data_IF_211867937116
#
_entry.id   IF_211867937116
#
_cell.length_a   1.000
_cell.length_b   1.000
_cell.length_c   1.000
_cell.angle_alpha   90.00
_cell.angle_beta   90.00
_cell.angle_gamma   90.00
#
_symmetry.space_group_name_H-M   'P 1'
#
loop_
_entity.id
_entity.type
_entity.pdbx_description
1 polymer ?
#
# COMPACT_ATOMS: atom_id res chain seq x y z
N UNK A 1 42.21 26.60 12.36
CA UNK A 1 40.87 27.28 12.83
C UNK A 1 39.85 27.10 12.06
N UNK A 2 40.47 27.42 10.41
CA UNK A 2 39.57 27.18 9.21
C UNK A 2 39.16 25.41 8.85
N UNK A 3 40.06 24.42 9.39
CA UNK A 3 39.77 23.49 9.14
C UNK A 3 38.69 22.78 10.04
N UNK A 4 38.40 23.46 11.40
CA UNK A 4 37.40 23.06 12.57
C UNK A 4 36.51 23.26 12.14
N UNK A 5 36.25 24.85 11.57
CA UNK A 5 34.63 25.68 11.01
C UNK A 5 34.25 25.00 10.19
N UNK A 6 34.79 24.41 9.00
CA UNK A 6 34.32 23.27 7.77
C UNK A 6 33.62 22.27 8.55
N UNK A 7 34.57 21.39 9.06
CA UNK A 7 34.04 20.34 9.80
C UNK A 7 32.90 20.59 10.57
N UNK A 8 32.77 21.30 11.52
CA UNK A 8 31.30 21.78 12.15
C UNK A 8 30.00 22.49 11.20
N UNK A 9 30.34 23.13 10.33
CA UNK A 9 29.17 23.37 9.51
C UNK A 9 28.77 22.37 8.76
N UNK A 10 29.67 21.46 8.29
CA UNK A 10 29.02 19.76 7.31
C UNK A 10 28.58 19.68 7.98
N UNK A 11 28.85 19.39 9.49
CA UNK A 11 27.87 18.12 10.20
C UNK A 11 26.80 18.89 10.87
N UNK A 12 26.56 20.23 10.63
CA UNK A 12 25.14 20.75 10.79
C UNK A 12 24.28 20.65 9.86
N UNK A 13 25.16 21.00 8.37
CA UNK A 13 23.93 20.94 7.52
C UNK A 13 23.78 19.49 7.07
N UNK A 14 24.11 18.39 7.68
CA UNK A 14 23.71 17.12 7.43
C UNK A 14 22.71 16.92 8.12
N UNK A 15 23.11 17.42 9.11
CA UNK A 15 21.61 17.19 10.43
C UNK A 15 20.38 18.11 9.78
N UNK A 16 20.54 19.25 9.55
CA UNK A 16 19.36 19.64 8.54
C UNK A 16 18.89 19.23 7.65
N UNK A 17 19.43 18.25 6.88
CA UNK A 17 19.09 18.14 5.08
C UNK A 17 18.31 16.77 5.93
N UNK A 18 19.07 15.74 6.65
CA UNK A 18 18.60 14.73 7.49
C UNK A 18 16.99 14.98 7.90
N UNK A 19 16.60 15.95 8.70
CA UNK A 19 15.69 16.69 9.35
C UNK A 19 14.58 16.38 8.49
N UNK A 20 14.43 17.78 7.55
CA UNK A 20 14.53 17.84 6.13
C UNK A 20 13.68 16.65 5.28
N UNK A 21 14.27 15.40 5.16
CA UNK A 21 13.86 14.88 4.90
C UNK A 21 13.00 13.78 5.16
N UNK A 22 13.25 13.74 6.20
CA UNK A 22 12.43 12.32 7.22
C UNK A 22 10.75 13.62 7.45
N UNK A 23 11.22 14.97 7.22
CA UNK A 23 9.77 15.66 7.26
C UNK A 23 8.93 15.65 6.04
N UNK A 24 9.66 16.06 4.84
CA UNK A 24 9.16 15.57 3.15
C UNK A 24 8.27 13.77 3.75
N UNK A 25 9.34 12.87 3.82
CA UNK A 25 8.86 11.37 3.83
C UNK A 25 6.96 11.56 4.73
N UNK A 26 7.21 12.11 5.85
CA UNK A 26 6.15 12.07 6.89
C UNK A 26 4.92 12.79 6.03
N UNK A 27 5.01 13.70 5.48
CA UNK A 27 3.89 14.19 4.86
C UNK A 27 3.41 13.71 3.56
N UNK A 28 3.87 13.19 2.61
CA UNK A 28 3.87 12.51 1.69
C UNK A 28 2.98 11.54 1.67
N UNK A 29 3.02 10.80 2.80
CA UNK A 29 2.55 9.13 2.60
C UNK A 29 1.01 9.11 2.95
N UNK A 30 0.76 10.21 4.20
CA UNK A 30 -0.66 10.40 4.25
C UNK A 30 -1.16 11.65 3.08
N UNK A 31 -1.20 11.66 2.07
CA UNK A 31 -1.60 12.85 1.17
C UNK A 31 -2.17 12.43 -0.45
N UNK A 32 -1.84 11.14 -1.03
CA UNK A 32 -2.09 10.48 -2.17
C UNK A 32 -3.20 11.04 -2.33
N UNK A 33 -4.44 10.88 -2.08
CA UNK A 33 -5.42 11.53 -2.56
C UNK A 33 -5.47 13.00 -2.61
N UNK A 34 -4.81 13.75 -2.17
CA UNK A 34 -4.49 15.12 -2.59
C UNK A 34 -3.48 15.58 -3.49
N UNK A 35 -2.72 14.37 -4.34
CA UNK A 35 -2.03 14.69 -5.49
C UNK A 35 -2.67 14.48 -6.45
N UNK A 36 -2.09 14.91 -7.70
CA UNK A 36 -2.50 15.45 -9.00
C UNK A 36 -2.95 13.54 -9.77
N UNK A 37 -3.82 13.74 -10.48
CA UNK A 37 -4.25 12.45 -11.06
C UNK A 37 -3.66 11.23 -11.29
N UNK A 38 -2.76 12.17 -12.30
CA UNK A 38 -1.66 11.17 -12.43
C UNK A 38 -0.82 10.69 -11.54
N UNK A 39 -0.19 10.77 -10.69
CA UNK A 39 0.41 10.62 -9.52
C UNK A 39 -0.81 9.64 -8.58
N UNK A 40 -1.85 9.94 -8.50
CA UNK A 40 -2.75 8.90 -7.73
C UNK A 40 -2.88 7.53 -8.60
N UNK A 41 -3.30 7.81 -10.01
CA UNK A 41 -3.15 6.61 -10.75
C UNK A 41 -1.69 5.83 -10.79
N UNK A 42 -0.73 6.42 -10.44
CA UNK A 42 0.60 5.57 -10.48
C UNK A 42 0.74 4.95 -8.83
N UNK A 43 0.26 5.89 -7.65
CA UNK A 43 0.63 4.94 -6.58
C UNK A 43 -0.66 3.75 -6.59
N UNK A 44 -1.75 4.30 -7.64
CA UNK A 44 -2.83 3.31 -7.14
C UNK A 44 -2.50 1.92 -8.10
N UNK A 45 -1.60 1.90 -8.90
CA UNK A 45 -1.40 0.77 -9.79
C UNK A 45 -0.34 0.00 -9.02
N UNK A 46 0.60 0.94 -8.08
CA UNK A 46 1.54 0.02 -7.91
C UNK A 46 1.02 -0.83 -6.56
N UNK A 47 -0.20 -0.43 -6.09
CA UNK A 47 -0.64 -1.09 -5.12
C UNK A 47 -1.37 -2.35 -5.32
N UNK A 48 -2.20 -1.72 -7.04
CA UNK A 48 -2.87 -3.42 -7.38
C UNK A 48 -1.50 -4.46 -7.63
N UNK A 49 -0.38 -3.87 -8.44
CA UNK A 49 0.38 -4.52 -9.04
C UNK A 49 1.22 -5.65 -7.23
N UNK A 50 1.17 -4.96 -6.65
CA UNK A 50 1.31 -5.74 -4.81
C UNK A 50 0.63 -6.77 -4.65
N UNK A 51 -0.79 -6.14 -4.58
CA UNK A 51 -2.09 -7.26 -4.62
C UNK A 51 -2.28 -7.98 -5.20
N UNK A 52 -1.69 -7.90 -6.77
CA UNK A 52 -1.86 -8.99 -7.63
C UNK A 52 -0.60 -10.18 -7.83
N UNK A 53 0.75 -9.63 -6.77
CA UNK A 53 1.30 -10.24 -6.65
C UNK A 53 1.57 -11.23 -5.28
N UNK A 54 0.82 -10.44 -4.49
CA UNK A 54 0.33 -11.32 -3.22
C UNK A 54 -0.69 -12.72 -3.39
N UNK A 55 -1.59 -12.22 -4.49
CA UNK A 55 -2.94 -13.30 -4.59
C UNK A 55 -2.19 -14.78 -5.50
N UNK A 56 -1.10 -14.15 -6.24
CA UNK A 56 -0.40 -15.03 -6.65
C UNK A 56 0.58 -16.13 -5.88
N UNK A 57 1.41 -15.42 -4.66
CA UNK A 57 1.80 -15.96 -4.04
C UNK A 57 0.69 -16.97 -3.07
N UNK A 58 0.09 -16.70 -2.75
CA UNK A 58 -1.01 -17.35 -1.63
C UNK A 58 -1.30 -18.18 -2.90
N UNK A 59 -1.79 -18.37 -4.20
CA UNK A 59 -1.90 -19.20 -5.20
C UNK A 59 -1.25 -20.36 -4.63
N UNK A 60 0.20 -20.05 -5.01
CA UNK A 60 1.42 -20.60 -5.45
C UNK A 60 1.89 -21.57 -3.41
N UNK A 61 1.57 -21.04 -2.74
CA UNK A 61 1.53 -21.38 -1.21
C UNK A 61 0.33 -22.33 -1.49
N UNK A 62 -0.74 -22.29 -1.50
CA UNK A 62 -1.83 -23.18 -1.73
C UNK A 62 -1.46 -24.80 -2.15
N UNK A 63 -1.27 -24.20 -3.37
CA UNK A 63 -0.76 -25.37 -4.14
C UNK A 63 0.25 -26.39 -3.23
N UNK A 64 1.21 -25.86 -3.17
CA UNK A 64 2.55 -26.35 -1.94
C UNK A 64 2.42 -27.37 -0.97
N UNK A 65 1.25 -26.23 -0.71
CA UNK A 65 0.22 -27.09 0.93
C UNK A 65 -0.81 -27.99 1.04
N UNK A 66 -1.27 -28.28 -0.60
CA UNK A 66 -2.03 -29.23 -1.04
C UNK A 66 -3.62 -28.69 0.04
N UNK A 67 -3.95 -27.87 -0.36
CA UNK A 67 -5.02 -26.91 -0.29
C UNK A 67 -6.05 -26.98 -0.82
N UNK A 68 -7.51 -27.57 -0.37
CA UNK A 68 -8.78 -27.83 -1.36
C UNK A 68 -8.67 -26.47 -1.83
N UNK A 69 -8.69 -25.24 -1.98
CA UNK A 69 -9.12 -23.77 -2.38
C UNK A 69 -7.52 -23.03 -2.29
N UNK A 70 -7.18 -23.29 -3.49
CA UNK A 70 -6.37 -22.75 -4.60
C UNK A 70 -6.35 -21.24 -4.12
N UNK A 71 -7.37 -20.28 -4.00
CA UNK A 71 -7.54 -18.97 -4.19
C UNK A 71 -8.15 -18.44 -2.89
N UNK A 72 -7.69 -17.44 -2.43
CA UNK A 72 -8.48 -17.12 -1.16
C UNK A 72 -9.74 -16.39 -1.46
N UNK A 73 -10.90 -17.19 -0.36
CA UNK A 73 -12.37 -16.70 -0.91
C UNK A 73 -12.72 -15.00 -0.93
N UNK A 74 -11.66 -14.40 0.16
CA UNK A 74 -12.27 -13.07 0.38
C UNK A 74 -10.48 -12.36 0.77
N UNK A 75 -10.07 -11.24 0.24
CA UNK A 75 -9.11 -10.62 0.25
C UNK A 75 -8.76 -10.07 1.69
N UNK A 76 -9.69 -10.17 2.60
CA UNK A 76 -9.82 -9.39 3.93
C UNK A 76 -11.07 -9.44 4.77
N UNK A 77 -11.18 -9.15 5.95
CA UNK A 77 -12.14 -9.18 6.61
C UNK A 77 -12.48 -8.12 7.36
N UNK A 78 -12.06 -7.04 6.46
CA UNK A 78 -12.58 -5.23 6.75
C UNK A 78 -13.64 -5.25 6.73
N UNK A 79 -14.73 -4.44 7.32
CA UNK A 79 -16.11 -3.75 7.22
C UNK A 79 -15.59 -2.90 5.62
N UNK A 80 -16.99 -2.93 5.22
CA UNK A 80 -17.59 -1.67 4.25
C UNK A 80 -16.92 -0.06 4.88
N UNK A 81 -15.84 0.63 3.97
CA UNK A 81 -15.66 1.63 4.24
C UNK A 81 -13.99 1.95 3.77
N UNK A 82 -13.29 2.74 4.37
CA UNK A 82 -12.23 3.35 4.07
C UNK A 82 -11.41 2.65 5.21
N UNK A 83 -10.31 2.47 4.38
CA UNK A 83 -8.90 1.75 4.67
C UNK A 83 -8.40 2.42 5.88
N UNK A 84 -8.38 1.88 7.24
CA UNK A 84 -7.52 3.01 8.48
C UNK A 84 -6.49 1.82 8.95
N UNK A 85 -6.00 2.45 10.04
CA UNK A 85 -5.88 1.23 11.22
C UNK A 85 -6.45 0.74 11.81
N UNK A 86 -7.67 0.57 11.94
CA UNK A 86 -8.82 0.27 12.77
C UNK A 86 -9.44 -0.90 11.41
N UNK A 87 -9.71 -0.58 10.69
CA UNK A 87 -9.79 -1.52 9.30
C UNK A 87 -8.74 -1.57 8.19
N UNK A 88 -8.00 -2.43 8.05
CA UNK A 88 -7.15 -2.27 6.83
C UNK A 88 -7.61 -3.14 6.43
N UNK A 89 -7.08 -2.81 4.65
CA UNK A 89 -7.36 -3.81 3.63
C UNK A 89 -6.32 -5.37 3.07
N UNK A 90 -7.15 -6.44 2.28
CA UNK A 90 -6.09 -6.74 1.69
C UNK A 90 -5.18 -7.89 2.79
N UNK A 91 -5.83 -7.93 3.91
CA UNK A 91 -4.76 -8.92 5.18
C UNK A 91 -4.90 -10.04 5.18
N UNK A 92 -5.61 -10.84 4.30
CA UNK A 92 -5.64 -11.75 3.75
C UNK A 92 -4.40 -12.58 3.09
N UNK A 93 -3.72 -11.65 2.12
CA UNK A 93 -2.86 -11.48 0.91
C UNK A 93 -1.90 -11.08 1.36
N UNK A 94 -1.70 -9.49 2.14
CA UNK A 94 -0.46 -8.72 2.49
C UNK A 94 0.00 -9.26 3.50
N UNK A 95 0.59 -10.10 4.08
CA UNK A 95 0.97 -10.38 5.08
C UNK A 95 1.83 -9.36 5.73
N UNK A 96 2.27 -8.70 5.11
CA UNK A 96 3.07 -7.05 5.59
C UNK A 96 2.41 -6.22 4.71
N UNK A 97 2.79 -5.01 5.11
CA UNK A 97 2.09 -3.44 4.61
C UNK A 97 0.98 -3.67 4.09
N UNK A 98 -0.31 -4.18 4.92
CA UNK A 98 -1.51 -3.81 4.50
C UNK A 98 -1.73 -2.91 4.46
N UNK A 99 -3.54 -2.21 3.70
CA UNK A 99 -3.16 -1.25 3.08
C UNK A 99 -4.28 -0.15 4.34
N UNK A 100 -3.72 0.53 4.93
CA UNK A 100 -4.37 1.46 5.98
C UNK A 100 -4.67 2.55 5.78
N UNK A 101 -4.10 3.28 4.85
CA UNK A 101 -4.53 4.60 4.07
C UNK A 101 -4.34 4.74 2.62
N UNK A 102 -4.50 5.84 1.97
CA UNK A 102 -3.91 6.02 0.55
C UNK A 102 -5.78 6.13 -0.08
N UNK A 103 -6.53 6.27 0.62
CA UNK A 103 -7.70 6.58 0.18
C UNK A 103 -8.79 5.14 -0.50
N UNK A 104 -7.66 4.00 -0.28
CA UNK A 104 -8.43 3.09 -0.21
C UNK A 104 -9.88 2.75 0.09
N UNK A 105 -10.78 2.16 -0.13
CA UNK A 105 -12.26 1.85 0.14
C UNK A 105 -12.99 0.74 -0.40
N UNK A 106 -13.53 0.04 0.89
CA UNK A 106 -13.93 -1.38 0.34
C UNK A 106 -15.43 -0.76 0.56
N UNK A 107 -16.08 -1.66 -1.22
CA UNK A 107 -17.72 -1.26 -1.49
C UNK A 107 -18.40 -2.36 -1.26
N UNK A 108 -17.50 -3.63 -1.23
CA UNK A 108 -18.69 -4.96 -0.99
C UNK A 108 -17.41 -5.93 -0.71
N UNK A 109 -18.45 -7.13 -0.36
CA UNK A 109 -17.15 -8.59 -0.25
C UNK A 109 -16.23 -8.91 -1.44
N UNK A 110 -15.95 -8.76 -2.56
CA UNK A 110 -15.24 -8.16 -3.50
C UNK A 110 -14.94 -7.23 -4.39
N UNK A 111 -15.32 -5.95 -3.69
CA UNK A 111 -15.45 -4.37 -4.28
C UNK A 111 -14.62 -3.70 -3.73
N UNK A 112 -13.60 -2.98 -4.63
CA UNK A 112 -12.83 -2.17 -3.82
C UNK A 112 -12.26 -0.69 -4.85
N UNK A 113 -12.49 0.57 -3.87
CA UNK A 113 -12.20 1.61 -4.66
C UNK A 113 -10.79 2.18 -4.43
N UNK A 114 -10.10 2.29 -5.54
CA UNK A 114 -9.08 2.81 -5.07
C UNK A 114 -9.46 4.95 -5.53
N UNK A 115 -8.20 5.40 -4.60
CA UNK A 115 -8.20 6.91 -4.65
C UNK A 115 -8.24 7.79 -5.57
N UNK A 116 -8.56 7.01 -7.13
CA UNK A 116 -8.53 7.61 -8.38
C UNK A 116 -9.80 7.55 -8.50
N UNK A 117 -10.90 6.80 -7.83
CA UNK A 117 -12.17 6.67 -7.89
C UNK A 117 -12.08 5.33 -8.84
N UNK A 118 -10.89 4.72 -9.14
CA UNK A 118 -11.14 3.41 -10.11
C UNK A 118 -11.79 2.49 -9.04
N UNK A 119 -12.67 1.40 -9.78
CA UNK A 119 -13.40 0.25 -9.09
C UNK A 119 -12.24 -1.37 -9.52
N UNK A 120 -12.41 -1.92 -8.41
CA UNK A 120 -11.76 -3.48 -8.37
C UNK A 120 -12.87 -4.02 -8.43
N UNK A 121 -12.34 -5.32 -9.16
CA UNK A 121 -13.13 -6.33 -8.30
C UNK A 121 -12.57 -7.70 -8.32
N UNK A 122 -12.13 -8.40 -7.16
CA UNK A 122 -11.68 -9.68 -6.77
C UNK A 122 -12.58 -10.82 -7.18
N UNK A 123 -12.20 -12.15 -7.95
CA UNK A 123 -12.90 -12.67 -8.27
C UNK A 123 -12.00 -13.98 -7.11
N UNK A 124 -12.70 -14.87 -6.88
CA UNK A 124 -12.31 -16.34 -6.07
C UNK A 124 -11.99 -17.02 -7.12
N UNK A 125 -13.00 -17.24 -8.27
CA UNK A 125 -12.78 -18.62 -8.88
C UNK A 125 -11.48 -18.35 -9.59
N UNK A 126 -11.34 -17.41 -10.26
CA UNK A 126 -10.33 -16.96 -10.76
C UNK A 126 -8.81 -16.73 -10.42
N UNK A 127 -8.92 -16.29 -9.36
CA UNK A 127 -7.88 -15.55 -8.39
C UNK A 127 -7.50 -14.43 -8.92
N UNK A 128 -8.38 -13.41 -10.04
CA UNK A 128 -7.45 -12.30 -10.27
C UNK A 128 -8.72 -11.38 -9.43
N UNK A 129 -8.11 -9.99 -9.67
CA UNK A 129 -8.09 -8.68 -9.51
C UNK A 129 -8.55 -7.67 -10.54
N UNK A 130 -9.44 -7.22 -10.98
CA UNK A 130 -9.27 -6.38 -12.53
C UNK A 130 -10.67 -5.02 -11.66
#
# INVERSE_FOLDING_TARGET
MKKQSKTGLTQLEMSELTIIIILAATIVIPQFCSLSEEAKRAAEKQDVSRIRIAIADYYLDSMLKNRTTLCPETLDSANIGYASSDNPLFTNVLANNVITSGGWRKLGSTAYEGCSGTKYNYSPGTCSIY
#
